data_IF_381380858433
#
_entry.id   IF_381380858433
#
_cell.length_a   1.000
_cell.length_b   1.000
_cell.length_c   1.000
_cell.angle_alpha   90.00
_cell.angle_beta   90.00
_cell.angle_gamma   90.00
#
_symmetry.space_group_name_H-M   'P 1'
#
loop_
_entity.id
_entity.type
_entity.pdbx_description
1 polymer ?
#
# COMPACT_ATOMS: atom_id res chain seq x y z
N UNK A 1 8.73 9.32 27.24
CA UNK A 1 9.93 9.20 26.40
C UNK A 1 9.15 7.31 25.92
N UNK A 2 8.98 6.43 26.98
CA UNK A 2 8.55 5.52 26.52
C UNK A 2 7.32 5.54 25.43
N UNK A 3 6.57 5.85 25.36
CA UNK A 3 5.20 6.44 25.05
C UNK A 3 4.89 6.76 23.55
N UNK A 4 6.24 7.69 23.44
CA UNK A 4 6.49 8.05 21.75
C UNK A 4 7.04 7.34 21.71
N UNK A 5 7.94 6.50 21.59
CA UNK A 5 8.78 5.23 21.24
C UNK A 5 7.45 4.28 20.78
N UNK A 6 6.46 4.20 21.94
CA UNK A 6 5.25 3.10 21.46
C UNK A 6 4.58 3.37 20.58
N UNK A 7 4.01 4.71 20.73
CA UNK A 7 3.12 5.43 18.92
C UNK A 7 3.93 4.89 17.94
N UNK A 8 5.24 5.36 17.91
CA UNK A 8 6.32 5.58 16.70
C UNK A 8 6.39 3.82 16.19
N UNK A 9 6.39 3.18 17.14
CA UNK A 9 6.36 1.81 16.71
C UNK A 9 5.06 1.11 15.91
N UNK A 10 4.16 1.72 16.72
CA UNK A 10 3.15 1.57 16.07
C UNK A 10 2.53 1.64 14.91
N UNK A 11 2.74 3.17 14.62
CA UNK A 11 2.16 3.74 13.77
C UNK A 11 2.91 3.00 12.18
N UNK A 12 4.75 2.65 12.69
CA UNK A 12 5.39 1.82 11.66
C UNK A 12 5.03 0.65 11.37
N UNK A 13 4.42 -0.30 12.66
CA UNK A 13 3.87 -1.33 12.24
C UNK A 13 2.66 -1.18 11.60
N UNK A 14 2.13 -0.61 11.41
CA UNK A 14 0.45 -0.26 10.54
C UNK A 14 0.91 -0.07 9.35
N UNK A 15 1.72 1.00 9.33
CA UNK A 15 1.94 1.64 7.84
C UNK A 15 2.54 0.35 7.27
N UNK A 16 3.56 -0.25 7.94
CA UNK A 16 4.29 -1.55 7.06
C UNK A 16 2.89 -2.87 6.28
N UNK A 17 2.53 -2.98 7.85
CA UNK A 17 1.01 -3.54 7.18
C UNK A 17 -0.12 -3.51 6.06
N UNK A 18 -0.31 -2.23 6.37
CA UNK A 18 -0.77 -1.76 4.83
C UNK A 18 -0.09 -2.05 3.89
N UNK A 19 0.79 -1.43 3.50
CA UNK A 19 1.63 -1.55 2.46
C UNK A 19 1.44 -2.97 2.02
N UNK A 20 1.90 -3.50 3.06
CA UNK A 20 1.93 -5.05 2.45
C UNK A 20 0.77 -5.88 1.75
N UNK A 21 -0.63 -5.81 2.46
CA UNK A 21 -1.79 -5.68 2.23
C UNK A 21 -2.21 -5.40 0.84
N UNK A 22 -2.01 -4.14 0.63
CA UNK A 22 -2.09 -3.47 -0.54
C UNK A 22 -1.13 -4.18 -1.90
N UNK A 23 -0.29 -4.33 -1.53
CA UNK A 23 0.86 -4.99 -2.45
C UNK A 23 0.70 -6.60 -2.59
N UNK A 24 0.09 -7.31 -1.85
CA UNK A 24 -0.16 -8.65 -1.56
C UNK A 24 -2.36 -8.35 -2.74
N UNK A 25 -3.07 -7.41 -2.73
CA UNK A 25 -4.00 -7.57 -3.06
C UNK A 25 -3.73 -7.13 -5.17
N UNK A 26 -2.97 -6.19 -4.76
CA UNK A 26 -2.70 -5.77 -6.24
C UNK A 26 -1.89 -7.12 -6.85
N UNK A 27 -0.76 -7.52 -6.28
CA UNK A 27 -0.14 -8.73 -6.79
C UNK A 27 -1.15 -9.67 -7.09
N UNK A 28 -2.44 -9.95 -6.63
CA UNK A 28 -3.24 -11.23 -7.08
C UNK A 28 -4.12 -10.19 -8.12
N UNK A 29 -4.50 -9.74 -7.85
CA UNK A 29 -5.34 -8.89 -8.84
C UNK A 29 -4.81 -8.52 -10.20
N UNK A 30 -3.49 -8.12 -10.38
CA UNK A 30 -2.66 -8.16 -11.61
C UNK A 30 -2.08 -9.39 -11.99
N UNK A 31 -2.10 -10.99 -11.13
CA UNK A 31 -1.78 -12.06 -11.62
C UNK A 31 -0.33 -11.90 -11.31
N UNK A 32 0.46 -10.63 -10.68
CA UNK A 32 2.08 -10.85 -10.72
C UNK A 32 2.22 -10.01 -11.56
N UNK A 33 1.79 -9.64 -12.77
CA UNK A 33 2.12 -8.70 -13.79
C UNK A 33 2.79 -7.47 -13.19
N UNK A 34 2.48 -7.02 -11.94
CA UNK A 34 3.00 -5.68 -11.70
C UNK A 34 4.24 -5.90 -10.33
N UNK A 35 5.54 -5.52 -10.80
CA UNK A 35 6.61 -5.80 -10.06
C UNK A 35 6.87 -4.86 -9.35
N UNK A 36 6.91 -5.00 -7.97
CA UNK A 36 6.85 -4.11 -7.28
C UNK A 36 8.58 -3.49 -6.67
N UNK A 37 9.18 -2.73 -7.03
CA UNK A 37 10.62 -2.31 -7.46
C UNK A 37 10.19 -1.87 -5.76
N UNK A 38 11.76 -2.49 -4.97
CA UNK A 38 11.86 -1.90 -3.81
C UNK A 38 13.38 -1.13 -3.95
N UNK A 39 12.66 0.44 -3.65
CA UNK A 39 14.37 1.06 -3.63
C UNK A 39 14.27 2.64 -3.92
N UNK A 40 14.62 3.96 -3.58
CA UNK A 40 15.37 4.87 -3.43
C UNK A 40 15.48 5.89 -4.50
N UNK A 41 14.64 5.28 -5.75
CA UNK A 41 14.03 6.36 -6.94
C UNK A 41 13.02 6.59 -6.60
N UNK A 42 12.10 6.68 -5.96
CA UNK A 42 10.54 7.12 -6.14
C UNK A 42 10.28 8.92 -6.61
N UNK A 43 12.00 9.50 -6.36
CA UNK A 43 11.84 10.76 -6.11
C UNK A 43 12.04 11.83 -7.76
N UNK A 44 12.20 10.45 -9.25
CA UNK A 44 12.10 10.62 -10.49
C UNK A 44 10.41 10.83 -10.99
N UNK A 45 9.45 10.37 -9.92
CA UNK A 45 7.92 10.45 -10.48
C UNK A 45 7.34 12.21 -10.83
N UNK A 46 6.95 12.65 -12.08
CA UNK A 46 6.64 14.21 -12.24
C UNK A 46 5.49 14.21 -12.36
N UNK A 47 4.55 13.44 -11.88
CA UNK A 47 3.11 13.29 -12.03
C UNK A 47 2.05 12.86 -10.98
N UNK A 48 0.47 13.65 -10.78
CA UNK A 48 0.16 13.21 -9.44
C UNK A 48 -0.39 11.30 -10.19
N UNK A 49 -0.32 10.57 -11.21
CA UNK A 49 -0.98 9.91 -11.61
C UNK A 49 0.33 8.67 -10.98
N UNK A 50 1.44 9.14 -11.93
CA UNK A 50 2.57 8.67 -11.05
C UNK A 50 3.22 8.04 -9.49
N UNK A 51 2.48 9.00 -8.91
CA UNK A 51 2.44 8.75 -7.30
C UNK A 51 2.19 7.56 -6.66
N UNK A 52 1.54 7.26 -7.57
CA UNK A 52 0.07 6.06 -7.50
C UNK A 52 0.68 4.23 -8.31
N UNK A 53 1.15 4.59 -9.11
CA UNK A 53 1.51 3.22 -10.40
C UNK A 53 2.19 4.25 -11.45
N UNK A 54 3.75 3.31 -11.97
CA UNK A 54 4.07 4.14 -12.53
C UNK A 54 4.77 3.25 -13.90
N UNK A 55 4.69 3.14 -14.98
CA UNK A 55 5.13 2.54 -16.21
C UNK A 55 7.06 2.45 -16.18
N UNK A 56 7.39 1.71 -16.10
CA UNK A 56 9.35 1.89 -15.75
C UNK A 56 9.45 0.44 -16.77
N UNK A 57 10.11 0.56 -18.15
CA UNK A 57 10.93 -0.46 -18.94
C UNK A 57 9.81 -1.52 -19.26
N UNK A 58 8.59 -1.02 -19.28
CA UNK A 58 7.61 -1.52 -20.36
C UNK A 58 6.62 -2.50 -18.97
N UNK A 59 7.27 -2.00 -17.79
CA UNK A 59 6.39 -2.95 -16.63
C UNK A 59 5.91 -1.61 -15.74
N UNK A 60 4.53 -2.11 -15.27
CA UNK A 60 3.61 -1.68 -14.37
C UNK A 60 4.12 -1.86 -12.60
N UNK A 61 4.85 -0.28 -12.05
CA UNK A 61 5.56 -0.36 -10.73
C UNK A 61 4.50 -0.16 -9.99
N UNK A 62 4.36 -0.17 -8.71
CA UNK A 62 3.35 0.09 -7.72
C UNK A 62 4.40 1.07 -6.92
N UNK A 63 3.78 2.03 -6.28
CA UNK A 63 4.42 2.96 -5.26
C UNK A 63 4.05 2.28 -3.53
N UNK A 64 5.01 2.45 -2.53
CA UNK A 64 4.67 1.83 -1.41
C UNK A 64 3.33 2.73 -0.76
N UNK A 65 3.07 4.49 -1.39
CA UNK A 65 2.40 5.16 -0.80
C UNK A 65 0.63 4.17 -1.55
N UNK A 66 0.93 4.04 -2.91
CA UNK A 66 -0.23 3.34 -3.74
C UNK A 66 -0.62 2.42 -2.57
N UNK A 67 0.20 1.22 -2.31
CA UNK A 67 0.08 -0.14 -1.40
C UNK A 67 -0.39 0.59 -0.54
N UNK A 68 0.16 1.33 0.43
CA UNK A 68 -0.53 2.11 1.78
C UNK A 68 -2.11 2.32 1.54
N UNK A 69 -2.73 2.79 0.38
CA UNK A 69 -3.70 3.58 0.00
C UNK A 69 -4.34 2.39 -0.12
N UNK A 70 -4.26 1.30 -0.99
CA UNK A 70 -4.78 0.48 -1.54
C UNK A 70 -5.46 -0.64 -0.35
N UNK A 71 -4.03 -1.26 0.71
CA UNK A 71 -4.20 -1.80 1.98
C UNK A 71 -5.52 -0.86 2.91
N UNK A 72 -5.62 0.16 3.19
CA UNK A 72 -6.51 0.81 3.59
C UNK A 72 -7.62 1.23 3.50
N UNK A 73 -7.82 0.93 2.45
CA UNK A 73 -8.87 1.48 1.54
C UNK A 73 -10.06 -0.41 1.53
N UNK A 74 -9.14 -1.24 1.26
CA UNK A 74 -9.41 -2.73 1.60
C UNK A 74 -9.90 -3.23 2.76
N UNK A 75 -8.74 -2.86 4.23
CA UNK A 75 -9.70 -2.78 5.40
C UNK A 75 -10.89 -1.97 5.70
N UNK A 76 -10.96 -0.98 5.15
CA UNK A 76 -12.22 -0.12 5.75
C UNK A 76 -13.48 -0.72 4.76
N UNK A 77 -13.31 -1.30 3.47
CA UNK A 77 -14.45 -2.20 2.56
C UNK A 77 -14.96 -3.62 3.48
N UNK A 78 -13.43 -3.91 4.36
CA UNK A 78 -13.73 -5.48 4.84
C UNK A 78 -14.65 -4.99 6.90
N UNK A 79 -14.04 -3.46 7.18
CA UNK A 79 -14.90 -3.40 8.00
C UNK A 79 -15.98 -3.50 7.91
N UNK A 80 -16.41 -2.62 6.99
CA UNK A 80 -18.52 -2.40 6.47
C UNK A 80 -18.88 -3.37 6.10
N UNK A 81 -17.88 -4.04 5.21
CA UNK A 81 -18.94 -5.77 4.97
C UNK A 81 -18.68 -6.29 6.10
N UNK A 82 -18.46 -6.14 7.28
CA UNK A 82 -17.83 -7.35 8.61
C UNK A 82 -19.72 -6.52 9.18
N UNK A 83 -19.78 -5.35 9.37
CA UNK A 83 -20.58 -4.73 9.88
C UNK A 83 -21.86 -4.92 9.15
N UNK A 84 -21.93 -5.11 7.93
CA UNK A 84 -23.44 -5.13 7.20
C UNK A 84 -23.28 -6.35 7.55
N UNK A 85 -22.67 -7.51 7.95
CA UNK A 85 -23.07 -8.81 7.74
C UNK A 85 -23.26 -9.35 9.18
N UNK A 86 -23.08 -8.54 10.25
CA UNK A 86 -23.83 -8.31 11.74
C UNK A 86 -24.41 -7.94 12.18
N UNK A 87 -25.55 -7.12 11.14
CA UNK A 87 -26.96 -6.69 11.39
C UNK A 87 -27.60 -6.96 10.44
#
# INVERSE_FOLDING_TARGET
MFEMLFELLIYVLVNYVFVYIGKAIVYALTLGHWRGERGADEARIHGAAGALSFVRDGQRVLTDRSAAFVGGAACIVLGLAWVALTW
#
